data_IF_829884661447
#
_entry.id   IF_829884661447
#
_cell.length_a   1.000
_cell.length_b   1.000
_cell.length_c   1.000
_cell.angle_alpha   90.00
_cell.angle_beta   90.00
_cell.angle_gamma   90.00
#
_symmetry.space_group_name_H-M   'P 1'
#
loop_
_entity.id
_entity.type
_entity.pdbx_description
1 polymer ?
#
# COMPACT_ATOMS: atom_id res chain seq x y z
N UNK A 1 36.55 -51.28 2.94
CA UNK A 1 35.50 -51.29 1.49
C UNK A 1 34.51 -51.60 2.24
N UNK A 2 33.71 -50.65 3.13
CA UNK A 2 32.51 -50.51 3.89
C UNK A 2 31.32 -50.88 2.69
N UNK A 3 30.42 -51.63 2.39
CA UNK A 3 29.26 -51.54 1.99
C UNK A 3 28.30 -51.55 2.98
N UNK A 4 27.22 -50.43 3.52
CA UNK A 4 26.47 -49.85 4.22
C UNK A 4 25.29 -49.99 3.35
N UNK A 5 24.25 -50.91 3.79
CA UNK A 5 22.79 -51.26 3.13
C UNK A 5 21.92 -50.05 3.40
N UNK A 6 21.07 -49.10 2.33
CA UNK A 6 19.73 -48.88 2.67
C UNK A 6 19.18 -48.46 3.78
N UNK A 7 18.27 -46.97 3.52
CA UNK A 7 16.92 -46.98 3.12
C UNK A 7 16.47 -45.72 2.74
N UNK A 8 15.49 -45.67 1.52
CA UNK A 8 15.05 -44.38 1.74
C UNK A 8 13.43 -44.26 1.91
N UNK A 9 13.51 -43.45 2.83
CA UNK A 9 12.00 -43.20 2.65
C UNK A 9 11.65 -41.76 2.20
N UNK A 10 11.06 -41.62 0.72
CA UNK A 10 10.66 -40.48 0.19
C UNK A 10 9.32 -40.14 1.32
N UNK A 11 9.84 -39.05 1.97
CA UNK A 11 9.11 -38.27 3.39
C UNK A 11 8.36 -37.20 2.29
N UNK A 12 7.59 -37.18 1.23
CA UNK A 12 6.63 -35.92 1.47
C UNK A 12 6.59 -35.39 2.56
N UNK A 13 6.88 -34.19 2.28
CA UNK A 13 6.05 -33.55 3.49
C UNK A 13 4.93 -33.01 3.07
N UNK A 14 3.78 -32.47 3.70
CA UNK A 14 2.66 -32.57 3.46
C UNK A 14 2.71 -31.10 3.42
N UNK A 15 1.60 -30.09 1.89
CA UNK A 15 1.42 -28.98 1.72
C UNK A 15 2.13 -27.91 2.56
N UNK A 16 3.21 -27.61 2.14
CA UNK A 16 3.57 -25.85 2.26
C UNK A 16 2.15 -25.26 1.57
N UNK A 17 1.38 -25.55 2.37
CA UNK A 17 0.63 -24.31 2.36
C UNK A 17 0.83 -23.06 2.36
N UNK A 18 1.44 -22.51 0.96
CA UNK A 18 1.60 -20.92 0.78
C UNK A 18 0.47 -20.50 1.93
N UNK A 19 1.14 -19.62 2.81
CA UNK A 19 0.49 -18.92 3.55
C UNK A 19 0.54 -17.77 2.25
N UNK A 20 -0.25 -17.84 1.68
CA UNK A 20 -0.82 -16.80 0.80
C UNK A 20 -1.18 -15.45 2.00
N UNK A 21 -0.30 -14.68 1.95
CA UNK A 21 -0.64 -13.83 2.69
C UNK A 21 -1.60 -12.88 2.31
N UNK A 22 -2.87 -12.83 3.38
CA UNK A 22 -4.30 -12.62 3.29
C UNK A 22 -4.03 -11.63 1.69
N UNK A 23 -4.39 -11.46 1.15
CA UNK A 23 -4.46 -10.45 0.28
C UNK A 23 -4.99 -9.28 0.15
N UNK A 24 -4.06 -8.49 0.82
CA UNK A 24 -4.34 -7.03 1.68
C UNK A 24 -4.72 -6.43 0.31
N UNK A 25 -6.17 -6.30 -0.03
CA UNK A 25 -6.83 -5.64 -1.25
C UNK A 25 -5.77 -4.32 -1.16
N UNK A 26 -4.77 -4.51 -2.58
CA UNK A 26 -3.92 -3.72 -2.78
C UNK A 26 -4.91 -2.11 -3.36
N UNK A 27 -5.75 -1.23 -3.01
CA UNK A 27 -6.16 0.16 -2.86
C UNK A 27 -5.34 0.20 -4.03
N UNK A 28 -6.12 1.10 -5.23
CA UNK A 28 -5.68 1.29 -6.71
C UNK A 28 -4.84 2.81 -6.00
N UNK A 29 -4.19 2.74 -7.30
CA UNK A 29 -3.45 4.72 -6.87
C UNK A 29 -4.24 5.28 -6.59
N UNK A 30 -5.69 5.46 -7.63
CA UNK A 30 -6.61 6.33 -7.35
C UNK A 30 -7.68 6.65 -5.78
N UNK A 31 -7.37 5.20 -5.82
CA UNK A 31 -8.42 5.15 -4.04
C UNK A 31 -7.28 5.80 -3.08
N UNK A 32 -6.06 5.41 -3.25
CA UNK A 32 -4.86 5.70 -2.22
C UNK A 32 -4.96 7.46 -2.43
N UNK A 33 -4.70 8.21 -3.80
CA UNK A 33 -4.42 9.21 -3.88
C UNK A 33 -6.21 10.27 -3.36
N UNK A 34 -7.09 9.67 -3.70
CA UNK A 34 -8.28 10.08 -2.93
C UNK A 34 -8.22 10.46 -1.24
N UNK A 35 -8.02 9.31 -0.97
CA UNK A 35 -8.00 9.10 0.61
C UNK A 35 -7.04 9.54 1.35
N UNK A 36 -5.47 9.89 0.72
CA UNK A 36 -4.35 11.32 1.09
C UNK A 36 -5.19 12.57 0.95
N UNK A 37 -6.05 12.71 -0.33
CA UNK A 37 -6.40 14.42 -0.12
C UNK A 37 -7.74 14.13 0.93
N UNK A 38 -8.05 13.56 1.39
CA UNK A 38 -9.37 13.58 2.23
C UNK A 38 -8.75 13.88 3.70
N UNK A 39 -7.83 12.47 3.75
CA UNK A 39 -7.52 12.79 5.11
C UNK A 39 -6.70 13.56 5.44
N UNK A 40 -6.08 14.14 4.59
CA UNK A 40 -5.30 15.56 4.39
C UNK A 40 -5.45 16.74 5.15
N UNK A 41 -7.18 16.98 4.10
CA UNK A 41 -7.67 18.08 4.88
C UNK A 41 -8.23 17.94 6.24
N UNK A 42 -8.90 17.09 6.64
CA UNK A 42 -9.25 16.85 8.05
C UNK A 42 -8.01 16.98 9.25
N UNK A 43 -6.57 16.84 9.09
CA UNK A 43 -5.54 16.81 9.92
C UNK A 43 -4.98 18.51 9.74
N UNK A 44 -4.88 18.82 8.46
CA UNK A 44 -4.61 20.63 7.70
C UNK A 44 -5.82 21.17 9.08
N UNK A 45 -6.99 21.20 9.39
CA UNK A 45 -7.61 21.61 9.77
C UNK A 45 -7.49 21.75 11.59
N UNK A 46 -7.46 20.31 12.07
CA UNK A 46 -7.20 19.80 13.39
C UNK A 46 -5.50 20.69 13.22
N UNK A 47 -4.32 21.03 12.77
CA UNK A 47 -3.08 21.51 12.77
C UNK A 47 -2.98 22.71 12.62
N UNK A 48 -4.53 23.30 11.89
CA UNK A 48 -4.59 25.11 12.34
C UNK A 48 -5.37 25.36 13.20
N UNK A 49 -6.34 24.36 13.69
CA UNK A 49 -6.77 24.75 15.53
C UNK A 49 -5.84 24.64 16.26
N UNK A 50 -4.92 23.83 16.23
CA UNK A 50 -3.53 23.78 17.36
C UNK A 50 -2.39 24.40 17.15
N UNK A 51 -2.51 25.94 16.00
CA UNK A 51 -0.99 26.65 15.76
C UNK A 51 -0.04 25.72 15.57
N UNK A 52 -0.34 24.92 14.46
CA UNK A 52 1.15 23.80 13.98
C UNK A 52 1.10 24.30 12.95
N UNK A 53 1.35 25.88 12.45
CA UNK A 53 1.15 26.25 11.13
C UNK A 53 2.00 25.51 10.01
N UNK A 54 3.54 25.30 10.21
CA UNK A 54 4.60 24.34 9.29
C UNK A 54 3.83 22.96 8.91
N UNK A 55 2.56 22.61 9.91
CA UNK A 55 2.60 21.08 9.63
C UNK A 55 1.25 21.03 8.93
N UNK A 56 0.13 22.32 9.34
CA UNK A 56 -0.51 22.69 8.45
C UNK A 56 -0.80 22.64 6.78
N UNK A 57 0.27 23.50 6.84
CA UNK A 57 1.24 24.25 5.33
C UNK A 57 1.32 22.71 4.61
N UNK A 58 2.30 21.63 5.50
CA UNK A 58 2.61 20.69 4.58
C UNK A 58 1.72 19.66 4.30
N UNK A 59 0.45 19.29 5.54
CA UNK A 59 -0.99 18.57 4.72
C UNK A 59 -1.25 19.35 3.85
N UNK A 60 -1.46 20.54 3.66
CA UNK A 60 -2.09 21.41 2.75
C UNK A 60 -1.09 21.03 0.98
N UNK A 61 -0.29 20.94 0.94
CA UNK A 61 0.65 20.81 -0.06
C UNK A 61 0.45 18.80 -0.36
N UNK A 62 0.23 17.99 0.87
CA UNK A 62 0.22 16.59 0.12
C UNK A 62 -1.30 16.59 -0.33
N UNK A 63 -2.17 17.01 0.40
CA UNK A 63 -3.80 17.48 -0.44
C UNK A 63 -3.64 17.82 -1.77
N UNK A 64 -3.32 19.03 -2.38
CA UNK A 64 -2.64 19.40 -4.12
C UNK A 64 -2.02 18.74 -4.62
N UNK A 65 -1.12 17.51 -4.10
CA UNK A 65 -0.34 16.34 -4.73
C UNK A 65 -1.25 15.37 -5.36
N UNK A 66 -2.00 14.81 -3.85
CA UNK A 66 -2.86 13.74 -4.17
C UNK A 66 -4.20 14.08 -5.17
N UNK A 67 -4.42 15.36 -5.08
CA UNK A 67 -5.07 15.59 -6.37
C UNK A 67 -4.90 15.31 -7.41
N UNK A 68 -3.44 16.04 -7.97
CA UNK A 68 -2.93 15.72 -9.13
C UNK A 68 -2.17 14.75 -9.49
N UNK A 69 -2.27 13.65 -8.41
CA UNK A 69 -2.14 12.16 -8.72
C UNK A 69 -3.58 11.97 -9.20
N UNK A 70 -4.53 11.91 -8.62
CA UNK A 70 -6.08 11.93 -9.30
C UNK A 70 -6.44 12.27 -10.78
N UNK A 71 -6.09 13.68 -10.92
CA UNK A 71 -6.24 14.04 -12.21
C UNK A 71 -4.98 13.53 -13.50
N UNK A 72 -3.96 13.17 -12.81
CA UNK A 72 -3.21 12.39 -14.21
C UNK A 72 -3.54 11.21 -14.18
N UNK A 73 -4.51 9.99 -13.44
CA UNK A 73 -4.99 8.65 -13.14
C UNK A 73 -6.00 9.00 -14.79
N UNK A 74 -6.98 9.79 -14.55
CA UNK A 74 -7.93 9.98 -14.99
C UNK A 74 -8.01 10.29 -16.35
N UNK A 75 -6.98 11.28 -16.89
CA UNK A 75 -6.18 11.20 -18.12
C UNK A 75 -5.37 10.13 -18.49
N UNK A 76 -4.83 9.39 -18.31
CA UNK A 76 -4.31 8.09 -18.67
C UNK A 76 -5.45 7.07 -18.86
N UNK A 77 -6.62 7.00 -17.98
CA UNK A 77 -7.84 6.59 -18.28
C UNK A 77 -8.72 6.60 -19.50
N UNK A 78 -8.28 8.11 -20.61
CA UNK A 78 -9.03 8.57 -21.20
C UNK A 78 -8.11 7.88 -22.55
N UNK A 79 -6.59 7.94 -22.59
CA UNK A 79 -5.77 7.35 -23.74
C UNK A 79 -5.38 5.64 -23.93
N UNK A 80 -5.90 4.90 -22.80
CA UNK A 80 -5.96 3.66 -23.19
C UNK A 80 -7.09 3.25 -23.65
#
# INVERSE_FOLDING_TARGET
MSKSPRYSPSVQAPNEAETIPPSQGSMSPQETAQYISEFSAELSFLARETKLDLLAYLLDMARLEAIRALQAADRDSVKG
#
